data_IF_780340959881
#
_entry.id   IF_780340959881
#
_cell.length_a   1.000
_cell.length_b   1.000
_cell.length_c   1.000
_cell.angle_alpha   90.00
_cell.angle_beta   90.00
_cell.angle_gamma   90.00
#
_symmetry.space_group_name_H-M   'P 1'
#
loop_
_entity.id
_entity.type
_entity.pdbx_description
1 polymer ?
#
# COMPACT_ATOMS: atom_id res chain seq x y z
N UNK A 1 40.23 -36.42 -7.26
CA UNK A 1 39.25 -35.39 -8.30
C UNK A 1 39.24 -34.26 -7.44
N UNK A 2 39.25 -33.32 -8.38
CA UNK A 2 39.72 -31.67 -7.60
C UNK A 2 37.90 -31.41 -8.08
N UNK A 3 37.63 -30.55 -6.67
CA UNK A 3 36.24 -30.12 -7.20
C UNK A 3 36.50 -28.51 -7.48
N UNK A 4 36.11 -27.91 -8.36
CA UNK A 4 36.84 -26.58 -9.25
C UNK A 4 35.68 -25.54 -8.57
N UNK A 5 35.35 -25.04 -7.60
CA UNK A 5 34.44 -23.89 -7.22
C UNK A 5 34.11 -22.82 -8.16
N UNK A 6 33.20 -22.40 -8.49
CA UNK A 6 33.13 -21.72 -9.78
C UNK A 6 32.90 -20.31 -8.95
N UNK A 7 33.66 -19.23 -8.79
CA UNK A 7 33.88 -18.09 -8.27
C UNK A 7 32.57 -17.50 -9.37
N UNK A 8 31.71 -16.57 -8.40
CA UNK A 8 30.44 -16.23 -8.93
C UNK A 8 31.02 -14.69 -9.58
N UNK A 9 30.85 -14.23 -10.32
CA UNK A 9 31.01 -13.16 -11.42
C UNK A 9 30.74 -11.93 -11.06
N UNK A 10 31.54 -11.02 -10.42
CA UNK A 10 30.97 -9.78 -10.62
C UNK A 10 30.59 -9.03 -11.19
N UNK A 11 29.01 -8.45 -11.15
CA UNK A 11 28.51 -7.62 -12.43
C UNK A 11 29.47 -6.45 -12.16
N UNK A 12 29.85 -6.25 -13.47
CA UNK A 12 30.66 -4.60 -13.62
C UNK A 12 30.22 -3.56 -13.51
N UNK A 13 31.02 -2.79 -12.74
CA UNK A 13 30.54 -1.62 -12.70
C UNK A 13 31.03 -0.94 -13.47
N UNK A 14 29.83 0.36 -14.19
CA UNK A 14 30.17 1.60 -14.82
C UNK A 14 30.44 2.82 -14.00
N UNK A 15 31.57 3.33 -14.55
CA UNK A 15 31.48 4.82 -14.06
C UNK A 15 30.58 6.04 -14.98
N UNK A 16 30.06 6.38 -14.35
CA UNK A 16 29.25 7.62 -14.90
C UNK A 16 29.68 9.00 -14.46
N UNK A 17 30.30 9.92 -15.14
CA UNK A 17 30.45 10.89 -14.63
C UNK A 17 29.28 12.32 -14.97
N UNK A 18 29.32 13.09 -14.19
CA UNK A 18 28.30 14.02 -14.96
C UNK A 18 28.27 15.62 -14.23
N UNK A 19 28.28 16.42 -15.18
CA UNK A 19 28.50 18.27 -14.43
C UNK A 19 27.27 18.58 -13.38
N UNK A 20 27.81 18.95 -12.05
CA UNK A 20 27.04 19.97 -11.26
C UNK A 20 27.67 21.03 -10.67
N UNK A 21 26.80 22.01 -9.92
CA UNK A 21 26.99 23.33 -9.65
C UNK A 21 27.79 22.59 -8.50
N UNK A 22 28.72 24.24 -8.12
CA UNK A 22 30.03 23.84 -7.31
C UNK A 22 29.46 23.35 -5.34
N UNK A 23 28.12 24.09 -5.33
CA UNK A 23 27.29 23.51 -4.39
C UNK A 23 27.19 22.16 -4.01
N UNK A 24 26.41 21.83 -4.81
CA UNK A 24 26.14 20.59 -5.09
C UNK A 24 27.29 19.38 -5.29
N UNK A 25 28.25 20.07 -5.36
CA UNK A 25 29.94 18.57 -5.59
C UNK A 25 30.21 19.14 -4.04
N UNK A 26 30.23 20.02 -3.17
CA UNK A 26 30.31 20.51 -2.16
C UNK A 26 29.72 19.54 -1.03
N UNK A 27 28.45 19.89 -1.25
CA UNK A 27 27.32 18.72 -0.28
C UNK A 27 27.90 17.30 -0.68
N UNK A 28 27.61 17.03 -2.20
CA UNK A 28 27.74 15.22 -2.26
C UNK A 28 29.26 14.56 -1.65
N UNK A 29 29.79 16.04 -1.42
CA UNK A 29 31.74 15.45 -0.78
C UNK A 29 31.68 15.42 0.34
N UNK A 30 30.63 15.86 1.50
CA UNK A 30 30.83 15.89 3.03
C UNK A 30 29.78 14.62 3.41
N UNK A 31 29.35 13.90 2.34
CA UNK A 31 28.06 12.51 2.46
C UNK A 31 29.66 11.15 2.39
N UNK A 32 28.91 10.47 3.74
CA UNK A 32 30.06 9.52 4.01
C UNK A 32 30.01 8.49 2.85
N UNK A 33 28.93 7.79 1.58
CA UNK A 33 29.16 7.17 0.83
C UNK A 33 28.19 7.89 -0.17
N UNK A 34 28.88 8.51 -0.96
CA UNK A 34 28.12 9.51 -1.92
C UNK A 34 27.63 8.53 -3.37
N UNK A 35 28.35 7.42 -3.65
CA UNK A 35 27.54 6.64 -4.46
C UNK A 35 26.51 5.57 -4.23
N UNK A 36 26.02 5.65 -2.99
CA UNK A 36 25.02 4.68 -2.40
C UNK A 36 23.78 5.81 -2.24
N UNK A 37 24.48 6.83 -1.66
CA UNK A 37 23.32 7.95 -1.53
C UNK A 37 22.52 8.71 -3.33
N UNK A 38 23.39 8.75 -4.30
CA UNK A 38 23.25 8.76 -5.53
C UNK A 38 22.16 7.67 -6.00
N UNK A 39 22.75 6.31 -6.27
CA UNK A 39 21.94 5.55 -6.33
C UNK A 39 20.18 5.37 -6.01
N UNK A 40 20.27 5.56 -4.53
CA UNK A 40 19.21 5.48 -3.71
C UNK A 40 18.05 7.04 -4.36
N UNK A 41 19.20 8.28 -4.65
CA UNK A 41 18.37 9.47 -4.72
C UNK A 41 17.86 9.14 -6.43
N UNK A 42 19.09 8.85 -7.29
CA UNK A 42 18.44 8.48 -8.91
C UNK A 42 16.99 7.32 -8.66
N UNK A 43 17.33 6.21 -8.24
CA UNK A 43 16.16 4.89 -7.94
C UNK A 43 14.67 5.29 -7.52
N UNK A 44 15.00 6.47 -6.48
CA UNK A 44 13.86 7.04 -6.27
C UNK A 44 13.07 8.11 -7.03
N UNK A 45 13.91 8.64 -7.61
CA UNK A 45 12.98 9.94 -9.14
C UNK A 45 12.41 8.25 -10.02
N UNK A 46 13.62 7.29 -10.42
CA UNK A 46 13.00 6.56 -11.17
C UNK A 46 11.87 5.36 -11.23
N UNK A 47 11.27 5.40 -9.54
CA UNK A 47 10.72 4.64 -9.33
C UNK A 47 8.83 5.30 -9.90
N UNK A 48 8.32 4.08 -10.32
CA UNK A 48 7.12 5.32 -10.54
C UNK A 48 5.72 4.96 -8.73
N UNK A 49 5.03 5.43 -8.58
CA UNK A 49 4.23 5.49 -7.35
C UNK A 49 3.95 4.16 -6.97
N UNK A 50 4.12 3.45 -5.96
CA UNK A 50 3.35 2.41 -5.64
C UNK A 50 2.07 2.42 -5.85
N UNK A 51 1.59 1.39 -6.53
CA UNK A 51 0.09 1.10 -6.64
C UNK A 51 -0.93 0.77 -5.84
N UNK A 52 -0.15 0.73 -4.62
CA UNK A 52 -1.17 -0.25 -3.46
C UNK A 52 -1.24 0.88 -1.90
N UNK A 53 0.15 1.47 -1.98
CA UNK A 53 -0.06 2.44 -1.15
C UNK A 53 -0.21 3.74 -0.59
N UNK A 54 -0.63 4.09 -2.10
CA UNK A 54 -1.22 5.33 -2.15
C UNK A 54 -0.67 6.41 -2.30
N UNK A 55 0.47 6.58 -2.94
CA UNK A 55 1.63 7.53 -3.06
C UNK A 55 2.61 7.32 -1.69
N UNK A 56 2.39 6.73 -0.88
CA UNK A 56 3.54 6.82 0.20
C UNK A 56 5.01 5.52 -0.06
N UNK A 57 5.14 5.25 -1.64
CA UNK A 57 5.88 4.48 -1.29
C UNK A 57 6.32 4.49 -3.02
N UNK A 58 7.46 4.23 -3.57
CA UNK A 58 7.86 3.83 -4.81
C UNK A 58 8.40 2.74 -5.23
N UNK A 59 8.01 1.96 -7.00
CA UNK A 59 8.03 0.54 -6.93
C UNK A 59 9.04 0.11 -8.46
N UNK A 60 9.68 -0.15 -8.68
CA UNK A 60 10.40 -0.23 -10.15
C UNK A 60 8.65 -0.21 -11.30
N UNK A 61 9.53 0.05 -12.19
CA UNK A 61 8.19 0.81 -13.54
C UNK A 61 7.55 -0.96 -13.73
N UNK A 62 8.38 -2.16 -13.54
CA UNK A 62 7.90 -3.37 -14.19
C UNK A 62 7.19 -4.09 -13.41
N UNK A 63 7.01 -3.22 -11.90
CA UNK A 63 6.47 -4.16 -10.55
C UNK A 63 4.96 -3.16 -10.89
N UNK A 64 5.55 -1.98 -10.89
CA UNK A 64 3.72 -0.63 -11.00
C UNK A 64 2.97 -1.02 -12.42
N UNK A 65 3.91 -1.82 -13.21
CA UNK A 65 2.84 -2.12 -14.68
C UNK A 65 2.62 -3.24 -14.32
N UNK A 66 2.95 -4.29 -13.69
CA UNK A 66 2.49 -5.69 -13.65
C UNK A 66 1.45 -5.81 -12.31
N UNK A 67 1.43 -4.74 -12.10
CA UNK A 67 0.14 -4.78 -10.72
C UNK A 67 -0.47 -4.03 -10.90
N UNK A 68 -0.77 -2.98 -11.64
CA UNK A 68 -2.16 -2.26 -11.90
C UNK A 68 -3.04 -3.28 -12.64
N UNK A 69 -2.79 -3.64 -13.58
CA UNK A 69 -4.24 -4.48 -13.67
C UNK A 69 -4.36 -5.36 -12.99
N UNK A 70 -3.72 -5.97 -12.43
CA UNK A 70 -4.10 -7.32 -10.93
C UNK A 70 -5.06 -6.21 -10.07
N UNK A 71 -4.87 -5.12 -9.67
CA UNK A 71 -5.56 -3.92 -8.46
C UNK A 71 -6.55 -3.80 -9.73
N UNK A 72 -6.77 -3.57 -10.72
CA UNK A 72 -8.01 -3.15 -12.02
C UNK A 72 -8.93 -4.28 -11.64
N UNK A 73 -8.47 -5.88 -11.91
CA UNK A 73 -9.02 -6.44 -11.40
C UNK A 73 -9.56 -7.47 -10.36
N UNK A 74 -9.16 -7.15 -9.49
CA UNK A 74 -9.22 -7.94 -8.16
C UNK A 74 -9.26 -7.00 -7.02
N UNK A 75 -10.02 -5.64 -7.09
CA UNK A 75 -10.36 -4.65 -6.35
C UNK A 75 -12.08 -5.09 -6.28
N UNK A 76 -13.17 -5.34 -6.49
CA UNK A 76 -13.82 -5.79 -6.47
C UNK A 76 -14.49 -6.85 -5.01
N UNK A 77 -15.17 -6.41 -3.81
CA UNK A 77 -15.53 -7.34 -2.96
C UNK A 77 -16.75 -7.05 -2.62
N UNK A 78 -18.09 -8.55 -2.42
CA UNK A 78 -18.99 -9.04 -2.24
C UNK A 78 -19.34 -8.31 -1.04
N UNK A 79 -20.41 -7.35 -1.22
CA UNK A 79 -21.30 -7.05 0.48
C UNK A 79 -21.60 -7.75 1.15
N UNK A 80 -20.99 -7.64 2.32
CA UNK A 80 -21.67 -8.36 3.68
C UNK A 80 -23.00 -9.22 3.76
N UNK A 81 -24.09 -8.14 3.83
CA UNK A 81 -25.16 -7.83 3.30
C UNK A 81 -25.88 -8.80 2.05
N UNK A 82 -25.87 -8.09 1.01
CA UNK A 82 -26.74 -8.06 0.15
C UNK A 82 -25.60 -8.94 -1.46
N UNK A 83 -24.55 -8.95 -1.02
CA UNK A 83 -23.42 -9.73 -2.11
C UNK A 83 -23.41 -9.32 -2.89
N UNK A 84 -23.77 -7.63 -3.44
CA UNK A 84 -23.65 -7.02 -4.79
C UNK A 84 -21.97 -7.00 -4.60
N UNK A 85 -21.56 -7.23 -6.24
CA UNK A 85 -20.10 -5.96 -6.22
C UNK A 85 -19.51 -5.00 -5.44
N UNK A 86 -18.70 -4.87 -4.96
CA UNK A 86 -18.45 -3.24 -4.36
C UNK A 86 -16.97 -3.47 -4.40
N UNK A 87 -16.99 -2.05 -5.51
CA UNK A 87 -15.27 -1.68 -6.19
C UNK A 87 -14.82 -0.99 -4.58
N UNK A 88 -14.09 -1.59 -3.77
CA UNK A 88 -12.99 -1.05 -2.71
C UNK A 88 -11.76 -0.10 -3.46
N UNK A 89 -11.78 1.20 -2.72
CA UNK A 89 -10.57 1.73 -3.22
C UNK A 89 -9.81 1.90 -2.32
N UNK A 90 -8.08 2.21 -2.84
CA UNK A 90 -7.10 1.81 -2.26
C UNK A 90 -6.63 2.20 -0.95
N UNK A 91 -7.25 3.27 -0.74
CA UNK A 91 -7.57 4.09 0.78
C UNK A 91 -9.18 4.81 0.61
N UNK A 92 -9.46 5.25 2.07
CA UNK A 92 -10.64 6.08 1.90
C UNK A 92 -10.55 7.49 1.66
N UNK A 93 -9.94 8.12 1.72
CA UNK A 93 -9.43 9.28 0.67
C UNK A 93 -10.12 9.30 -0.81
N UNK A 94 -9.69 8.48 -1.41
CA UNK A 94 -9.96 7.63 -3.06
C UNK A 94 -11.51 7.75 -3.28
N UNK A 95 -12.46 7.30 -2.03
CA UNK A 95 -14.05 7.14 -2.02
C UNK A 95 -14.47 8.70 -1.96
N UNK A 96 -16.00 8.49 -2.66
CA UNK A 96 -16.66 9.61 -2.84
C UNK A 96 -16.70 10.68 -0.87
N UNK A 97 -17.17 11.16 -0.68
CA UNK A 97 -16.59 11.83 1.09
C UNK A 97 -18.27 11.09 1.53
N UNK A 98 -19.43 10.79 1.24
CA UNK A 98 -20.68 9.75 1.44
C UNK A 98 -19.83 8.16 1.86
N UNK A 99 -19.18 8.19 1.30
CA UNK A 99 -18.96 6.70 1.47
C UNK A 99 -17.76 6.39 2.01
N UNK A 100 -16.71 7.84 2.86
CA UNK A 100 -15.54 7.50 3.77
C UNK A 100 -15.37 6.47 4.85
N UNK A 101 -16.84 7.04 5.61
CA UNK A 101 -17.09 6.07 6.71
C UNK A 101 -16.85 4.76 6.55
N UNK A 102 -17.87 3.90 5.39
CA UNK A 102 -17.98 3.22 4.87
C UNK A 102 -16.64 2.21 4.17
N UNK A 103 -15.95 2.79 3.98
CA UNK A 103 -14.27 2.14 3.22
C UNK A 103 -13.50 2.37 4.73
N UNK A 104 -13.41 3.73 5.39
CA UNK A 104 -12.45 3.54 6.42
C UNK A 104 -12.83 1.79 7.49
N UNK A 105 -13.80 1.90 7.43
CA UNK A 105 -14.42 0.99 8.59
C UNK A 105 -13.91 -0.51 7.77
N UNK A 106 -14.52 -0.69 6.75
CA UNK A 106 -13.81 -1.60 6.44
C UNK A 106 -12.37 -1.81 6.06
N UNK A 107 -11.31 -0.69 5.76
CA UNK A 107 -9.66 -1.05 5.57
C UNK A 107 -9.50 -1.02 6.95
N UNK A 108 -9.80 -0.88 7.60
CA UNK A 108 -9.34 -1.16 9.51
C UNK A 108 -9.94 -2.71 9.71
N UNK A 109 -10.44 -3.34 9.21
CA UNK A 109 -10.62 -4.55 9.09
C UNK A 109 -12.12 -5.23 9.79
N UNK A 110 -13.39 -4.35 9.20
CA UNK A 110 -14.84 -4.41 9.98
C UNK A 110 -15.38 -4.98 8.64
N UNK A 111 -16.80 -5.23 8.35
CA UNK A 111 -17.36 -5.57 7.24
C UNK A 111 -17.84 -4.66 6.43
N UNK A 112 -17.64 -4.85 4.96
CA UNK A 112 -18.00 -4.11 3.92
C UNK A 112 -19.29 -4.27 3.31
N UNK A 113 -19.74 -3.13 3.40
CA UNK A 113 -21.40 -2.57 2.71
C UNK A 113 -21.38 -2.23 1.53
N UNK A 114 -22.46 -2.13 1.05
CA UNK A 114 -23.04 -1.43 -0.56
C UNK A 114 -23.35 -0.34 0.05
N UNK A 115 -23.09 1.28 -0.77
CA UNK A 115 -23.82 2.40 -0.60
C UNK A 115 -25.37 2.55 0.29
N UNK A 116 -26.09 1.45 -0.72
CA UNK A 116 -27.70 1.06 -0.15
C UNK A 116 -27.38 -0.05 0.91
N UNK A 117 -27.13 -0.80 1.56
CA UNK A 117 -26.85 -1.32 2.67
C UNK A 117 -26.29 -0.40 4.51
N UNK A 118 -25.15 0.08 3.66
CA UNK A 118 -24.76 0.82 5.40
C UNK A 118 -25.70 1.56 5.63
N UNK A 119 -26.16 2.41 5.69
CA UNK A 119 -27.26 3.29 5.83
C UNK A 119 -27.93 2.76 6.58
N UNK A 120 -28.44 1.49 6.83
CA UNK A 120 -30.02 0.00 7.42
C UNK A 120 -28.99 -0.49 8.11
N UNK A 121 -27.87 -0.66 8.29
CA UNK A 121 -27.03 -1.21 9.18
C UNK A 121 -26.95 -0.68 10.32
N UNK A 122 -27.32 -1.13 11.75
CA UNK A 122 -27.04 -0.12 12.87
C UNK A 122 -25.38 -0.19 13.00
N UNK A 123 -25.51 0.55 13.73
CA UNK A 123 -23.96 0.86 14.72
C UNK A 123 -23.51 0.36 15.79
N UNK A 124 -22.56 0.32 16.36
CA UNK A 124 -22.20 -0.36 17.42
C UNK A 124 -21.60 1.13 18.67
N UNK A 125 -22.55 1.00 19.41
CA UNK A 125 -22.49 2.17 20.28
C UNK A 125 -20.79 2.54 20.65
N UNK A 126 -20.00 1.63 20.69
CA UNK A 126 -18.84 1.58 21.47
C UNK A 126 -17.68 2.27 20.30
N UNK A 127 -17.86 1.54 18.86
CA UNK A 127 -16.60 2.44 18.53
C UNK A 127 -17.49 2.89 16.82
N UNK A 128 -18.74 2.66 17.42
CA UNK A 128 -19.38 3.36 15.77
C UNK A 128 -19.11 2.67 14.06
N UNK A 129 -19.16 1.40 14.58
CA UNK A 129 -19.14 0.95 13.20
C UNK A 129 -20.48 0.17 13.31
N UNK A 130 -20.77 0.00 11.64
CA UNK A 130 -22.19 -0.57 11.25
C UNK A 130 -21.97 -1.79 11.07
N UNK A 131 -22.72 -2.72 12.19
CA UNK A 131 -22.60 -4.07 12.31
C UNK A 131 -23.51 -5.27 12.29
N UNK A 132 -23.40 -6.40 11.14
CA UNK A 132 -25.65 -6.46 11.34
C UNK A 132 -25.57 -7.18 12.55
N UNK A 133 -26.68 -7.28 13.35
CA UNK A 133 -27.05 -7.74 14.64
C UNK A 133 -26.74 -9.24 14.72
N UNK A 134 -26.61 -10.23 13.73
CA UNK A 134 -26.20 -11.59 14.42
C UNK A 134 -24.47 -11.41 14.68
N UNK A 135 -24.03 -10.58 13.93
CA UNK A 135 -22.78 -10.55 14.16
C UNK A 135 -22.06 -9.38 15.33
N UNK A 136 -22.47 -9.10 15.82
CA UNK A 136 -22.27 -8.14 17.46
C UNK A 136 -21.67 -8.56 17.94
N UNK A 137 -22.06 -9.97 19.08
CA UNK A 137 -20.86 -10.38 19.53
C UNK A 137 -19.86 -10.67 18.96
N UNK A 138 -19.25 -11.33 17.83
CA UNK A 138 -18.27 -11.50 17.25
C UNK A 138 -17.64 -10.19 17.11
N UNK A 139 -18.01 -9.29 16.95
CA UNK A 139 -17.59 -8.12 16.86
C UNK A 139 -16.84 -7.59 18.06
N UNK A 140 -17.62 -7.72 19.35
CA UNK A 140 -17.50 -7.30 20.89
C UNK A 140 -16.25 -7.99 21.20
N UNK A 141 -16.19 -9.61 20.56
CA UNK A 141 -15.39 -10.67 21.16
C UNK A 141 -13.77 -9.80 20.24
N UNK A 142 -13.85 -9.37 19.02
CA UNK A 142 -12.51 -9.45 18.23
C UNK A 142 -12.38 -7.88 18.51
N UNK A 143 -12.82 -6.96 18.24
CA UNK A 143 -12.71 -5.53 18.50
C UNK A 143 -12.80 -4.80 19.69
N UNK A 144 -13.90 -5.66 20.69
CA UNK A 144 -13.59 -4.46 21.95
C UNK A 144 -13.05 -5.47 23.49
N UNK A 145 -13.07 -6.61 23.29
CA UNK A 145 -12.64 -7.51 24.28
C UNK A 145 -11.11 -7.63 24.21
N UNK A 146 -10.35 -6.83 24.75
CA UNK A 146 -8.66 -6.53 25.03
C UNK A 146 -8.59 -7.31 26.55
N UNK A 147 -8.24 -8.62 26.33
CA UNK A 147 -7.80 -9.05 27.07
C UNK A 147 -6.96 -8.75 27.81
N UNK A 148 -7.44 -8.66 29.75
CA UNK A 148 -6.53 -8.29 30.90
C UNK A 148 -6.26 -9.54 31.37
#
# INVERSE_FOLDING_TARGET
MANKTTKAKSTKSKIVAFKVEAELAEFLNDLPNKSDFIRKAILAQFGMTCPLCTGTGVVPRGIHDHYKPVIAAQNQRPCDKCKTAVEVPLSADNAAPEDKKRFEQFLHGGPLYCARCYPHVPACDDCGWHVAMEKVAEHFKKVHSHAH
#
